data_IF_342977727189
#
_entry.id   IF_342977727189
#
_cell.length_a   1.000
_cell.length_b   1.000
_cell.length_c   1.000
_cell.angle_alpha   90.00
_cell.angle_beta   90.00
_cell.angle_gamma   90.00
#
_symmetry.space_group_name_H-M   'P 1'
#
loop_
_entity.id
_entity.type
_entity.pdbx_description
1 polymer ?
#
# COMPACT_ATOMS: atom_id res chain seq x y z
N UNK A 1 23.30 -13.02 -9.13
CA UNK A 1 22.36 -12.11 -8.81
C UNK A 1 20.97 -12.37 -8.29
N UNK A 2 20.14 -11.64 -7.80
CA UNK A 2 19.34 -11.95 -6.68
C UNK A 2 18.26 -12.14 -7.90
N UNK A 3 17.46 -13.40 -7.52
CA UNK A 3 15.90 -13.62 -8.77
C UNK A 3 15.00 -12.36 -8.95
N UNK A 4 14.71 -12.26 -10.15
CA UNK A 4 13.64 -11.24 -10.17
C UNK A 4 12.64 -11.78 -9.39
N UNK A 5 11.78 -10.62 -8.98
CA UNK A 5 10.81 -11.24 -7.98
C UNK A 5 9.25 -10.56 -9.05
N UNK A 6 8.09 -11.15 -8.66
CA UNK A 6 6.58 -10.22 -9.08
C UNK A 6 6.22 -9.71 -8.11
N UNK A 7 6.33 -8.14 -8.89
CA UNK A 7 6.05 -7.40 -6.88
C UNK A 7 4.57 -6.49 -7.28
N UNK A 8 3.60 -6.92 -7.09
CA UNK A 8 2.30 -6.05 -7.08
C UNK A 8 2.29 -4.73 -6.13
N UNK A 9 1.82 -3.49 -6.70
CA UNK A 9 1.48 -2.64 -5.67
C UNK A 9 0.19 -1.81 -6.14
N UNK A 10 -0.60 -1.76 -4.92
CA UNK A 10 -1.80 -0.72 -5.20
C UNK A 10 -1.39 0.83 -5.13
N UNK A 11 -2.06 0.87 -6.04
CA UNK A 11 -1.94 2.90 -6.18
C UNK A 11 -0.75 2.96 -6.78
N UNK A 12 0.00 2.40 -7.86
CA UNK A 12 0.88 2.77 -8.07
C UNK A 12 0.82 4.61 -8.93
N UNK A 13 -0.19 5.19 -9.47
CA UNK A 13 0.00 6.49 -10.51
C UNK A 13 0.39 7.76 -9.93
N UNK A 14 0.90 7.79 -8.32
CA UNK A 14 1.33 8.89 -7.93
C UNK A 14 2.37 8.51 -6.42
N UNK A 15 2.69 9.76 -6.23
CA UNK A 15 3.60 9.63 -4.81
C UNK A 15 4.27 8.76 -4.14
N UNK A 16 4.48 8.04 -3.23
CA UNK A 16 4.96 6.77 -2.69
C UNK A 16 4.98 5.51 -3.47
N UNK A 17 3.59 5.36 -4.07
CA UNK A 17 3.03 4.72 -5.24
C UNK A 17 3.65 4.27 -6.53
N UNK A 18 4.00 5.36 -7.08
CA UNK A 18 4.62 5.74 -8.47
C UNK A 18 6.09 5.96 -7.95
N UNK A 19 7.05 6.27 -6.88
CA UNK A 19 7.83 6.20 -6.68
C UNK A 19 8.40 4.56 -6.51
N UNK A 20 7.76 3.64 -6.12
CA UNK A 20 7.58 2.24 -5.83
C UNK A 20 7.90 1.31 -6.95
N UNK A 21 6.84 1.76 -8.22
CA UNK A 21 6.90 1.39 -9.46
C UNK A 21 8.44 1.52 -9.82
N UNK A 22 8.29 2.82 -9.98
CA UNK A 22 9.57 3.59 -11.08
C UNK A 22 11.20 2.81 -10.34
N UNK A 23 11.11 2.98 -9.29
CA UNK A 23 12.61 2.22 -8.49
C UNK A 23 12.69 0.72 -8.59
N UNK A 24 11.62 0.00 -8.30
CA UNK A 24 11.79 -1.23 -8.47
C UNK A 24 11.33 -2.14 -10.19
N UNK A 25 10.97 -1.27 -11.34
CA UNK A 25 10.81 -1.99 -12.05
C UNK A 25 12.10 -2.05 -13.24
N UNK A 26 13.08 -1.02 -12.36
CA UNK A 26 14.37 -1.41 -13.13
C UNK A 26 15.08 -3.38 -12.85
N UNK A 27 14.90 -4.13 -11.75
CA UNK A 27 15.65 -5.27 -11.02
C UNK A 27 14.24 -6.17 -11.27
N UNK A 28 13.36 -5.54 -11.26
CA UNK A 28 11.77 -6.70 -11.45
C UNK A 28 10.81 -6.72 -12.04
N UNK A 29 9.96 -7.47 -11.71
CA UNK A 29 8.62 -7.60 -12.27
C UNK A 29 7.71 -6.70 -11.86
N UNK A 30 7.34 -6.06 -12.07
CA UNK A 30 6.41 -4.82 -11.25
C UNK A 30 4.69 -4.66 -11.99
N UNK A 31 4.06 -4.89 -11.57
CA UNK A 31 2.57 -5.07 -11.27
C UNK A 31 1.57 -4.07 -10.38
N UNK A 32 1.03 -2.74 -11.15
CA UNK A 32 0.41 -1.93 -10.23
C UNK A 32 -0.81 -2.00 -10.36
N UNK A 33 -1.65 -0.76 -9.40
CA UNK A 33 -2.98 -0.82 -9.81
C UNK A 33 -3.17 0.59 -9.84
N UNK A 34 -3.88 1.30 -10.71
CA UNK A 34 -4.17 2.47 -11.18
C UNK A 34 -6.17 2.35 -11.01
N UNK A 35 -6.77 3.57 -10.81
CA UNK A 35 -8.57 3.91 -10.65
C UNK A 35 -8.90 4.38 -12.33
N UNK A 36 -7.41 4.58 -13.00
CA UNK A 36 -8.06 5.25 -14.32
C UNK A 36 -7.02 4.71 -15.06
N UNK A 37 -7.61 4.36 -16.45
CA UNK A 37 -6.40 4.15 -17.72
C UNK A 37 -5.43 4.63 -17.91
N UNK A 38 -6.00 6.23 -18.02
CA UNK A 38 -5.18 7.44 -18.81
C UNK A 38 -3.59 6.77 -17.35
N UNK A 39 -4.01 7.54 -15.96
CA UNK A 39 -3.00 7.87 -15.37
C UNK A 39 -1.84 6.38 -15.50
N UNK A 40 -2.73 5.20 -15.64
CA UNK A 40 -1.83 4.01 -16.20
C UNK A 40 -0.60 4.10 -17.03
N UNK A 41 -1.05 4.46 -18.04
CA UNK A 41 -0.28 4.95 -19.41
C UNK A 41 0.46 5.97 -19.21
N UNK A 42 0.07 7.27 -18.26
CA UNK A 42 1.24 7.80 -18.27
C UNK A 42 2.17 7.63 -17.25
N UNK A 43 2.23 6.66 -16.46
CA UNK A 43 3.49 6.37 -15.48
C UNK A 43 4.18 5.36 -16.16
N UNK A 44 3.59 4.71 -17.43
CA UNK A 44 4.43 3.80 -18.00
C UNK A 44 5.29 4.48 -19.04
N UNK A 45 4.73 5.58 -19.65
CA UNK A 45 5.16 6.56 -20.61
C UNK A 45 6.50 7.54 -19.90
N UNK A 46 6.56 7.47 -18.74
CA UNK A 46 7.66 8.48 -17.69
C UNK A 46 8.35 7.15 -17.45
N UNK A 47 8.31 5.77 -17.42
CA UNK A 47 9.78 4.70 -17.00
C UNK A 47 10.48 4.58 -18.48
N UNK A 48 11.61 4.34 -18.10
CA UNK A 48 12.56 4.23 -19.59
C UNK A 48 12.85 2.98 -19.14
N UNK A 49 12.90 2.08 -20.06
CA UNK A 49 13.22 0.29 -19.84
C UNK A 49 13.09 -0.44 -18.58
N UNK A 50 11.53 0.06 -18.69
CA UNK A 50 10.94 -1.06 -17.33
C UNK A 50 10.07 -2.01 -17.55
N UNK A 51 10.52 -2.73 -16.22
CA UNK A 51 9.07 -3.85 -16.95
C UNK A 51 7.88 -4.00 -15.87
N UNK A 52 7.63 -2.44 -15.99
CA UNK A 52 6.08 -2.25 -15.45
C UNK A 52 4.94 -2.15 -16.02
N UNK A 53 4.10 -2.94 -15.74
CA UNK A 53 2.68 -3.18 -16.18
C UNK A 53 0.99 -2.97 -15.10
N UNK A 54 0.38 -2.17 -15.64
CA UNK A 54 -0.46 -1.50 -14.86
C UNK A 54 -2.02 -2.55 -15.17
N UNK A 55 -2.56 -2.44 -13.90
CA UNK A 55 -3.93 -2.95 -13.86
C UNK A 55 -5.36 -2.01 -13.43
N UNK A 56 -6.14 -1.82 -14.35
CA UNK A 56 -7.29 -0.82 -13.58
C UNK A 56 -7.84 -1.81 -11.99
N UNK A 57 -8.02 -1.11 -11.71
CA UNK A 57 -8.44 -1.58 -10.27
C UNK A 57 -8.76 -0.46 -8.96
N UNK A 58 -9.63 -0.28 -8.64
CA UNK A 58 -10.21 0.84 -7.25
C UNK A 58 -10.44 -0.61 -5.82
N UNK A 59 -9.32 -0.22 -4.77
CA UNK A 59 -9.28 -1.02 -3.96
C UNK A 59 -10.79 -0.94 -3.53
N UNK A 60 -11.26 -0.12 -3.52
CA UNK A 60 -12.65 0.07 -2.51
C UNK A 60 -13.97 -0.72 -3.01
N UNK A 61 -13.85 -1.30 -4.37
CA UNK A 61 -15.00 -2.05 -5.07
C UNK A 61 -14.12 -3.78 -4.72
N UNK A 62 -15.09 -4.16 -4.32
CA UNK A 62 -14.78 -6.13 -4.21
C UNK A 62 -14.65 -6.45 -6.18
N UNK A 63 -16.03 -6.14 -6.65
CA UNK A 63 -16.16 -6.21 -7.97
C UNK A 63 -14.72 -5.81 -9.33
N UNK A 64 -14.35 -4.30 -8.58
CA UNK A 64 -13.22 -4.02 -9.31
C UNK A 64 -12.23 -4.92 -8.65
N UNK A 65 -11.44 -5.27 -7.60
CA UNK A 65 -10.63 -5.98 -7.04
C UNK A 65 -10.25 -7.20 -7.99
N UNK A 66 -11.57 -7.83 -8.00
CA UNK A 66 -12.02 -9.30 -8.45
C UNK A 66 -11.10 -9.34 -9.95
N UNK A 67 -12.02 -8.47 -10.59
CA UNK A 67 -11.52 -8.18 -11.89
C UNK A 67 -10.18 -7.69 -12.42
N UNK A 68 -9.86 -6.92 -11.16
CA UNK A 68 -8.13 -6.39 -11.74
C UNK A 68 -7.48 -7.74 -11.12
N UNK A 69 -7.40 -8.27 -10.39
CA UNK A 69 -6.82 -9.79 -10.53
C UNK A 69 -7.40 -10.48 -11.33
N UNK A 70 -8.24 -10.94 -11.85
CA UNK A 70 -8.62 -11.98 -12.69
C UNK A 70 -7.03 -11.29 -14.09
N UNK A 71 -7.41 -9.51 -14.49
CA UNK A 71 -6.44 -9.36 -15.32
C UNK A 71 -5.17 -9.71 -14.97
N UNK A 72 -4.10 -9.82 -13.67
CA UNK A 72 -3.66 -10.09 -13.15
C UNK A 72 -2.72 -11.24 -13.48
N UNK A 73 -3.30 -11.94 -13.11
CA UNK A 73 -3.58 -13.48 -13.18
C UNK A 73 -3.20 -14.02 -14.58
N UNK A 74 -3.31 -13.13 -15.78
CA UNK A 74 -3.11 -13.09 -17.45
C UNK A 74 -1.98 -13.01 -17.51
N UNK A 75 -1.27 -11.95 -16.75
CA UNK A 75 -0.19 -11.46 -16.78
C UNK A 75 1.38 -12.06 -15.84
N UNK A 76 0.75 -12.61 -14.41
CA UNK A 76 1.87 -12.93 -14.03
C UNK A 76 1.27 -14.23 -13.19
N UNK A 77 2.34 -15.28 -13.14
CA UNK A 77 1.95 -16.47 -12.56
C UNK A 77 1.76 -16.53 -11.13
N UNK A 78 2.82 -15.81 -10.40
CA UNK A 78 3.35 -15.52 -8.64
C UNK A 78 3.15 -14.20 -8.48
N UNK A 79 2.77 -13.91 -7.10
CA UNK A 79 3.36 -12.97 -6.97
C UNK A 79 4.45 -12.73 -5.22
N UNK A 80 5.54 -12.51 -5.72
CA UNK A 80 6.59 -12.55 -4.49
C UNK A 80 5.87 -11.97 -3.06
N UNK A 81 5.51 -10.59 -3.92
CA UNK A 81 5.50 -9.20 -2.99
C UNK A 81 4.79 -8.72 -3.28
N UNK A 82 3.86 -8.59 -2.17
CA UNK A 82 2.48 -7.18 -2.13
C UNK A 82 2.45 -6.07 -1.44
N UNK A 83 2.65 -5.24 -2.11
CA UNK A 83 2.74 -3.54 -1.62
C UNK A 83 1.15 -3.17 -1.44
N UNK A 84 0.24 -3.11 -0.32
CA UNK A 84 -0.60 -2.21 -0.21
C UNK A 84 -0.14 -0.79 -0.01
N UNK A 85 -0.23 0.06 -1.01
CA UNK A 85 0.02 1.08 -0.64
C UNK A 85 -1.40 2.26 -0.91
N UNK A 86 -2.28 1.68 -1.92
CA UNK A 86 -3.41 2.68 -2.31
C UNK A 86 -4.26 2.55 -1.03
N UNK A 87 -4.76 4.03 -0.83
CA UNK A 87 -4.84 4.75 0.22
C UNK A 87 -5.71 6.59 0.16
N UNK A 88 -6.48 6.70 1.28
CA UNK A 88 -6.81 8.00 0.72
C UNK A 88 -6.97 8.69 2.20
N UNK A 89 -6.76 10.17 2.27
CA UNK A 89 -6.89 11.12 3.07
C UNK A 89 -8.20 12.20 2.64
N UNK A 90 -9.12 11.94 3.58
CA UNK A 90 -9.85 13.11 2.76
C UNK A 90 -9.60 14.57 3.06
N UNK A 91 -9.82 15.60 1.96
CA UNK A 91 -9.25 16.88 2.17
C UNK A 91 -10.47 17.35 2.78
N UNK A 92 -9.96 18.48 3.58
CA UNK A 92 -10.66 19.19 4.10
C UNK A 92 -10.97 18.84 5.56
N UNK A 93 -10.83 17.69 6.11
CA UNK A 93 -11.03 16.82 6.99
C UNK A 93 -9.63 16.66 8.16
N UNK A 94 -9.26 18.06 7.91
CA UNK A 94 -7.99 17.94 8.81
C UNK A 94 -8.00 18.31 10.25
N UNK A 95 -6.87 18.75 11.05
CA UNK A 95 -6.92 18.85 12.26
C UNK A 95 -7.98 20.00 12.91
N UNK A 96 -8.24 20.64 12.20
CA UNK A 96 -9.21 21.48 12.01
C UNK A 96 -10.60 21.28 13.01
N UNK A 97 -11.17 19.80 12.16
CA UNK A 97 -12.33 19.78 12.39
C UNK A 97 -12.45 18.40 14.04
N UNK A 98 -13.07 18.58 15.14
CA UNK A 98 -13.19 18.04 16.09
C UNK A 98 -13.78 16.48 15.83
N UNK A 99 -13.33 15.70 16.32
CA UNK A 99 -13.91 14.00 16.08
C UNK A 99 -15.48 14.27 16.16
N UNK A 100 -16.10 14.61 17.24
CA UNK A 100 -17.33 14.25 17.05
C UNK A 100 -18.00 15.11 16.23
N UNK A 101 -17.64 16.16 15.04
CA UNK A 101 -18.27 16.84 14.57
C UNK A 101 -17.80 16.15 12.68
N UNK A 102 -17.26 15.29 12.90
CA UNK A 102 -16.79 14.33 11.59
C UNK A 102 -18.22 13.34 11.04
N UNK A 103 -18.34 13.58 9.56
CA UNK A 103 -19.60 12.66 9.19
C UNK A 103 -18.94 11.36 9.49
N UNK A 104 -20.08 10.37 9.55
CA UNK A 104 -19.87 8.73 9.50
C UNK A 104 -19.88 8.61 7.82
N UNK A 105 -19.97 8.95 7.02
CA UNK A 105 -19.84 8.32 5.73
C UNK A 105 -18.43 8.47 5.67
N UNK A 106 -17.74 10.42 5.43
CA UNK A 106 -16.00 10.23 5.85
C UNK A 106 -15.57 8.84 6.25
N UNK A 107 -15.85 8.80 7.63
CA UNK A 107 -15.04 7.58 8.29
C UNK A 107 -15.43 6.66 7.49
N UNK A 108 -16.87 5.84 7.16
CA UNK A 108 -16.55 4.46 6.74
C UNK A 108 -15.86 4.54 4.92
N UNK A 109 -15.97 5.50 3.93
CA UNK A 109 -15.39 5.50 3.15
C UNK A 109 -14.04 5.44 2.92
N UNK A 110 -13.41 6.21 3.83
CA UNK A 110 -11.80 5.89 4.50
C UNK A 110 -11.15 4.54 5.23
N UNK A 111 -12.66 3.75 5.96
CA UNK A 111 -12.07 2.78 6.34
C UNK A 111 -12.51 1.97 4.67
N UNK A 112 -13.24 1.91 4.46
CA UNK A 112 -13.76 1.35 3.20
C UNK A 112 -12.20 0.88 2.30
N UNK A 113 -11.70 1.58 1.99
CA UNK A 113 -10.48 1.89 0.98
C UNK A 113 -8.96 1.56 1.74
N UNK A 114 -9.09 2.27 2.75
CA UNK A 114 -8.09 1.82 3.30
C UNK A 114 -7.77 0.61 4.56
N UNK A 115 -8.84 -0.04 4.70
CA UNK A 115 -8.58 -0.91 5.79
C UNK A 115 -9.04 -2.44 5.15
N UNK A 116 -10.68 -2.26 4.36
CA UNK A 116 -11.38 -3.20 3.65
C UNK A 116 -10.80 -3.61 2.69
N UNK A 117 -10.26 -2.18 1.65
CA UNK A 117 -9.51 -2.39 0.55
C UNK A 117 -8.38 -3.18 0.49
N UNK A 118 -7.20 -3.10 1.85
CA UNK A 118 -6.64 -4.08 1.63
C UNK A 118 -7.00 -5.86 2.39
N UNK A 119 -7.83 -5.78 2.80
CA UNK A 119 -8.41 -7.25 3.39
C UNK A 119 -8.66 -7.30 1.54
N UNK A 120 -9.52 -7.18 0.87
CA UNK A 120 -9.80 -7.63 -0.38
C UNK A 120 -8.80 -7.75 -1.42
N UNK A 121 -7.88 -6.88 -1.39
CA UNK A 121 -6.66 -7.57 -1.81
C UNK A 121 -6.24 -8.19 -1.64
N UNK A 122 -5.39 -8.48 -0.65
CA UNK A 122 -4.91 -9.96 0.00
C UNK A 122 -6.05 -11.46 0.25
N UNK A 123 -7.14 -11.33 -0.09
CA UNK A 123 -8.03 -12.55 -0.16
C UNK A 123 -7.63 -13.04 -1.30
N UNK A 124 -7.36 -12.08 -2.71
CA UNK A 124 -7.56 -12.47 -3.70
C UNK A 124 -6.01 -12.74 -4.41
N UNK A 125 -4.95 -12.29 -3.70
CA UNK A 125 -3.27 -11.87 -3.71
C UNK A 125 -2.94 -13.13 -3.26
N UNK A 126 -3.24 -13.74 -2.55
CA UNK A 126 -2.84 -14.48 -1.54
C UNK A 126 -2.74 -16.21 -2.04
N UNK A 127 -4.17 -16.50 -2.84
CA UNK A 127 -4.06 -17.38 -3.28
C UNK A 127 -2.71 -17.51 -4.73
N UNK A 128 -2.34 -16.71 -4.75
CA UNK A 128 -1.13 -16.23 -6.51
C UNK A 128 0.53 -16.36 -5.44
N UNK A 129 0.59 -16.33 -3.96
CA UNK A 129 1.77 -15.91 -3.38
C UNK A 129 2.56 -17.48 -2.81
N UNK A 130 3.61 -17.22 -3.52
CA UNK A 130 4.13 -19.12 -3.27
C UNK A 130 4.86 -18.85 -1.44
N UNK A 131 5.46 -19.54 -1.28
CA UNK A 131 5.84 -19.86 0.28
C UNK A 131 7.01 -18.98 0.42
N UNK A 132 7.04 -18.24 1.54
CA UNK A 132 7.86 -16.94 2.05
C UNK A 132 7.71 -16.07 1.06
N UNK A 133 6.44 -15.64 0.79
CA UNK A 133 6.17 -14.19 0.24
C UNK A 133 6.07 -13.01 1.57
N UNK A 134 5.74 -12.03 1.00
CA UNK A 134 6.19 -10.88 1.90
C UNK A 134 4.92 -9.95 1.50
N UNK A 135 4.20 -9.36 3.03
CA UNK A 135 3.06 -8.72 2.56
C UNK A 135 3.41 -6.88 3.11
N UNK A 136 3.46 -6.11 2.36
CA UNK A 136 3.57 -4.91 3.27
C UNK A 136 2.03 -3.83 3.24
N UNK A 137 1.86 -3.56 4.44
CA UNK A 137 0.87 -2.63 4.00
C UNK A 137 1.33 -0.86 4.46
N UNK A 138 1.28 0.14 3.79
CA UNK A 138 1.45 1.33 3.95
C UNK A 138 0.67 1.87 4.82
N UNK A 139 1.19 2.15 6.36
CA UNK A 139 0.59 2.64 7.20
C UNK A 139 0.56 3.91 7.80
N UNK A 140 0.23 4.25 8.48
CA UNK A 140 1.32 5.61 9.20
C UNK A 140 1.27 5.39 10.70
N UNK A 141 2.04 6.34 11.12
CA UNK A 141 2.28 6.72 12.63
C UNK A 141 1.45 7.56 13.40
N UNK A 142 0.29 7.94 12.16
CA UNK A 142 -1.04 8.08 12.65
C UNK A 142 -1.94 7.21 12.62
N UNK A 143 -1.13 6.06 12.66
CA UNK A 143 -2.66 4.25 13.46
C UNK A 143 -1.70 4.18 14.88
N UNK A 144 -0.57 4.90 15.41
CA UNK A 144 -0.32 4.02 16.59
C UNK A 144 -1.17 4.47 17.55
N UNK A 145 -2.40 4.11 18.42
CA UNK A 145 -2.63 4.13 19.23
C UNK A 145 -1.67 5.21 20.45
N UNK A 146 -0.66 4.79 21.03
CA UNK A 146 0.51 5.58 21.72
C UNK A 146 0.58 6.75 21.79
N UNK A 147 0.48 7.55 20.48
CA UNK A 147 0.85 8.40 19.72
C UNK A 147 -0.27 9.10 19.41
N UNK A 148 -1.72 8.74 19.79
CA UNK A 148 -3.16 9.36 19.20
C UNK A 148 -3.10 10.55 19.74
N UNK A 149 -2.80 11.70 18.32
CA UNK A 149 -3.49 13.19 18.10
C UNK A 149 -4.97 13.34 18.44
N UNK A 150 -5.26 14.25 18.82
CA UNK A 150 -6.80 14.81 17.76
C UNK A 150 -6.72 15.16 16.42
N UNK A 151 -7.81 15.11 15.59
CA UNK A 151 -8.54 15.36 14.03
C UNK A 151 -7.69 13.95 13.51
N UNK A 152 -8.29 14.63 12.15
CA UNK A 152 -8.22 13.41 11.21
C UNK A 152 -8.88 11.80 11.76
N UNK A 153 -9.87 12.27 12.25
CA UNK A 153 -10.30 10.93 12.90
C UNK A 153 -10.54 9.66 11.92
N UNK A 154 -10.95 9.86 10.61
CA UNK A 154 -11.12 8.58 9.87
C UNK A 154 -10.17 8.66 9.48
N UNK A 155 -8.97 8.64 9.05
CA UNK A 155 -7.67 8.22 8.64
C UNK A 155 -7.06 7.61 9.61
N UNK A 156 -6.75 8.36 11.27
CA UNK A 156 -6.36 7.53 11.66
C UNK A 156 -7.19 6.52 12.12
N UNK A 157 -8.55 5.99 12.64
CA UNK A 157 -9.03 4.63 12.63
C UNK A 157 -9.07 4.00 11.83
N UNK A 158 -9.00 4.33 10.09
CA UNK A 158 -8.13 3.15 9.62
C UNK A 158 -7.44 2.83 9.52
N UNK A 159 -6.26 3.83 10.20
CA UNK A 159 -5.04 2.91 9.95
C UNK A 159 -4.51 2.44 11.36
N UNK A 160 -5.47 2.34 12.33
CA UNK A 160 -5.63 1.82 13.30
C UNK A 160 -5.93 0.44 12.83
N UNK A 161 -6.95 0.78 12.15
CA UNK A 161 -7.34 -1.08 12.05
C UNK A 161 -7.03 -1.87 10.96
N UNK A 162 -6.07 -1.25 9.95
CA UNK A 162 -5.04 -1.71 8.74
C UNK A 162 -4.03 -2.43 9.63
N UNK A 163 -3.13 -1.44 11.23
CA UNK A 163 -2.37 -2.37 12.01
C UNK A 163 -2.81 -3.54 12.55
N UNK A 164 -4.01 -3.56 12.88
CA UNK A 164 -4.92 -4.52 13.35
C UNK A 164 -5.07 -5.86 12.54
N UNK A 165 -5.56 -5.48 11.34
CA UNK A 165 -5.71 -6.43 10.48
C UNK A 165 -4.31 -6.62 9.57
N UNK A 166 -3.10 -5.89 9.83
CA UNK A 166 -1.99 -6.77 9.73
C UNK A 166 -1.40 -7.78 10.65
N UNK A 167 -1.96 -7.75 11.52
CA UNK A 167 -1.66 -8.68 12.73
C UNK A 167 -2.53 -9.97 12.59
N UNK A 168 -3.59 -9.44 12.76
CA UNK A 168 -4.57 -10.65 12.33
C UNK A 168 -3.97 -11.39 11.14
N UNK A 169 -3.89 -11.08 10.15
CA UNK A 169 -3.33 -11.88 8.72
C UNK A 169 -1.78 -12.22 9.09
N UNK A 170 -0.97 -11.79 9.76
CA UNK A 170 0.49 -12.05 10.17
C UNK A 170 0.25 -13.75 10.82
N UNK A 171 -0.69 -13.62 11.41
CA UNK A 171 -0.85 -15.21 12.23
C UNK A 171 -1.49 -16.16 11.84
N UNK A 172 -2.94 -15.61 10.45
CA UNK A 172 -3.29 -16.76 9.83
C UNK A 172 -2.41 -17.41 8.85
N UNK A 173 -1.34 -16.36 8.40
CA UNK A 173 -0.45 -17.26 7.54
C UNK A 173 0.87 -17.34 7.58
N UNK A 174 1.17 -17.99 8.60
CA UNK A 174 1.89 -18.53 9.30
C UNK A 174 2.84 -19.57 8.95
N UNK A 175 1.39 -20.48 8.39
CA UNK A 175 1.89 -22.25 7.68
C UNK A 175 2.57 -21.76 6.32
N UNK A 176 1.93 -20.60 5.56
CA UNK A 176 2.63 -20.09 4.02
C UNK A 176 3.75 -19.43 4.63
N UNK A 177 3.99 -19.46 5.73
CA UNK A 177 5.29 -18.61 5.78
C UNK A 177 5.25 -17.12 4.89
N UNK A 178 3.66 -16.57 5.07
CA UNK A 178 3.63 -15.43 4.16
C UNK A 178 3.88 -14.38 5.57
N UNK A 179 5.18 -13.41 5.43
CA UNK A 179 5.03 -12.72 6.66
C UNK A 179 4.59 -11.48 5.99
N UNK A 180 4.02 -10.44 6.82
CA UNK A 180 2.82 -9.50 6.49
C UNK A 180 3.62 -8.30 7.79
N UNK A 181 3.79 -7.17 7.07
CA UNK A 181 3.50 -6.16 8.49
C UNK A 181 3.25 -5.09 7.56
N UNK A 182 3.60 -3.69 8.57
CA UNK A 182 2.80 -2.82 8.36
C UNK A 182 3.80 -1.89 8.68
N UNK A 183 4.00 -0.96 7.68
CA UNK A 183 5.25 0.09 7.62
C UNK A 183 4.58 1.64 7.69
N UNK A 184 5.06 2.48 8.30
CA UNK A 184 4.80 4.60 8.43
C UNK A 184 6.00 4.52 7.39
N UNK A 185 5.70 5.08 6.31
CA UNK A 185 6.31 5.37 5.28
C UNK A 185 6.97 6.89 5.52
N UNK A 186 6.76 7.87 6.83
CA UNK A 186 7.05 9.11 7.66
C UNK A 186 5.98 10.00 7.09
N UNK A 187 6.60 11.54 6.92
CA UNK A 187 5.66 12.46 6.22
C UNK A 187 6.35 13.04 4.74
N UNK A 188 5.92 12.53 3.78
CA UNK A 188 6.27 12.62 2.59
C UNK A 188 5.61 13.75 1.88
N UNK A 189 6.52 14.38 1.11
CA UNK A 189 6.29 15.70 0.03
C UNK A 189 5.21 14.98 -1.04
N UNK A 190 3.80 14.69 -0.97
CA UNK A 190 2.94 14.03 -2.19
C UNK A 190 1.58 14.91 -1.75
N UNK A 191 0.74 14.84 -2.62
CA UNK A 191 -0.72 15.50 -3.13
C UNK A 191 -1.12 15.39 -1.18
N UNK A 192 -1.07 14.02 -0.69
CA UNK A 192 -1.49 13.51 0.64
C UNK A 192 -0.81 14.56 1.53
N UNK A 193 0.75 14.78 1.76
CA UNK A 193 1.64 14.90 2.85
C UNK A 193 1.80 16.32 2.44
N UNK A 194 1.43 17.12 1.44
CA UNK A 194 2.10 18.50 1.05
C UNK A 194 2.81 18.57 1.42
N UNK A 195 3.58 20.02 1.08
CA UNK A 195 4.63 20.61 0.34
C UNK A 195 5.57 20.44 1.51
N UNK A 196 5.36 20.76 2.84
CA UNK A 196 5.79 20.92 3.77
C UNK A 196 6.13 19.73 4.68
N UNK A 197 6.16 18.63 4.27
CA UNK A 197 6.87 16.99 4.69
C UNK A 197 8.10 17.12 4.86
N UNK A 198 8.42 16.62 5.66
CA UNK A 198 9.67 16.13 6.15
C UNK A 198 10.65 15.34 5.19
N UNK A 199 9.60 14.44 4.09
CA UNK A 199 10.88 13.49 3.50
C UNK A 199 10.29 13.79 1.72
N UNK A 200 11.18 13.55 0.67
CA UNK A 200 11.13 12.86 -0.54
C UNK A 200 10.25 12.08 -0.86
N UNK A 201 9.37 12.34 -2.06
CA UNK A 201 9.22 10.25 -2.37
C UNK A 201 10.12 9.50 -2.83
N UNK A 202 11.25 10.00 -3.16
CA UNK A 202 12.76 9.59 -3.37
C UNK A 202 13.28 8.58 -1.58
N UNK A 203 13.35 9.79 -0.96
CA UNK A 203 13.57 9.37 0.42
C UNK A 203 12.98 7.67 1.17
N UNK A 204 11.44 8.18 1.06
CA UNK A 204 10.44 7.20 1.63
C UNK A 204 10.67 6.19 0.87
N UNK A 205 10.58 6.40 -0.56
CA UNK A 205 10.72 4.89 -1.55
C UNK A 205 11.82 3.96 -1.00
N UNK A 206 12.97 4.82 -1.08
CA UNK A 206 14.13 3.87 -0.80
C UNK A 206 14.58 3.13 0.38
N UNK A 207 13.49 3.49 2.08
CA UNK A 207 13.81 3.52 2.99
C UNK A 207 12.51 2.42 2.93
N UNK A 208 11.67 2.23 2.36
CA UNK A 208 10.68 1.29 1.99
C UNK A 208 10.98 0.01 1.15
N UNK A 209 12.10 -0.02 0.06
CA UNK A 209 12.25 -0.95 -0.76
C UNK A 209 13.28 -1.62 -0.01
N UNK A 210 14.42 -0.67 0.69
CA UNK A 210 15.43 -1.48 1.86
C UNK A 210 14.75 -2.18 2.51
N UNK A 211 13.51 -2.18 3.09
CA UNK A 211 12.62 -3.15 3.71
C UNK A 211 12.20 -4.08 3.47
N UNK A 212 11.50 -3.99 2.59
CA UNK A 212 10.89 -5.02 1.70
C UNK A 212 11.46 -6.10 1.15
N UNK A 213 12.81 -5.71 0.23
CA UNK A 213 13.92 -6.65 0.05
C UNK A 213 15.24 -7.10 1.16
N UNK A 214 14.86 -6.94 2.33
CA UNK A 214 15.57 -6.62 3.67
C UNK A 214 15.84 -8.35 4.00
N UNK A 215 16.85 -9.24 3.61
CA UNK A 215 16.98 -10.84 4.60
C UNK A 215 16.07 -10.75 5.99
N UNK A 216 16.28 -9.94 6.83
CA UNK A 216 15.56 -9.57 7.74
C UNK A 216 14.24 -9.05 8.26
N UNK A 217 13.26 -10.00 7.14
CA UNK A 217 11.69 -9.19 7.15
C UNK A 217 10.95 -9.93 8.34
N UNK A 218 10.51 -9.22 9.40
CA UNK A 218 10.33 -9.67 10.53
C UNK A 218 8.62 -9.68 9.69
N UNK A 219 7.75 -10.43 10.68
CA UNK A 219 6.80 -10.88 11.29
C UNK A 219 5.66 -10.35 11.85
N UNK A 220 4.27 -9.83 12.00
CA UNK A 220 3.34 -8.88 12.21
C UNK A 220 3.78 -7.91 12.76
N UNK A 221 4.96 -6.87 12.36
CA UNK A 221 5.19 -5.85 13.21
C UNK A 221 4.59 -4.33 12.63
N UNK A 222 4.72 -3.50 13.15
CA UNK A 222 4.59 -2.13 12.59
C UNK A 222 5.57 -1.48 12.78
N UNK A 223 6.18 -0.76 11.52
CA UNK A 223 7.51 -0.15 11.81
C UNK A 223 7.68 1.13 11.47
N UNK A 224 8.28 1.88 12.19
CA UNK A 224 8.74 3.26 11.34
C UNK A 224 10.01 3.45 11.70
N UNK A 225 10.25 4.29 10.66
CA UNK A 225 11.62 5.19 10.26
C UNK A 225 11.67 6.30 11.14
N UNK A 226 12.53 6.29 12.37
CA UNK A 226 13.11 7.49 12.35
C UNK A 226 12.49 7.62 13.83
#
# INVERSE_FOLDING_TARGET
>A
MDKKKNIFITGGNRGIGKGLVSSLSNDHNVYFSVRDKEKGENVINDLTNSSAQYIVMDVGSDDSVNQGIEELKKIASSIDILINNAGILIPGLGNSIPAIETDENSILKTFNVNTLGVLRVCREVVPLMPFRSRIINISSGMGQLQDMAGGNISYRLSKVALNGLTKVLSNEFLDKKININAICPGWVQTDMGGSNATLTVQESTAMIIDFVLSDDFPNGKFLRHG
#
